data_IF_695613100698
#
_entry.id   IF_695613100698
#
_cell.length_a   1.000
_cell.length_b   1.000
_cell.length_c   1.000
_cell.angle_alpha   90.00
_cell.angle_beta   90.00
_cell.angle_gamma   90.00
#
_symmetry.space_group_name_H-M   'P 1'
#
loop_
_entity.id
_entity.type
_entity.pdbx_description
1 polymer ?
#
# COMPACT_ATOMS: atom_id res chain seq x y z
N UNK A 1 18.49 28.34 3.22
CA UNK A 1 19.67 27.96 2.50
C UNK A 1 20.75 27.96 3.31
N UNK A 2 21.03 29.23 4.39
CA UNK A 2 22.21 29.29 4.86
C UNK A 2 21.65 28.90 6.39
N UNK A 3 21.03 28.33 7.06
CA UNK A 3 20.96 27.16 8.20
C UNK A 3 20.51 25.85 7.51
N UNK A 4 20.54 25.57 6.35
CA UNK A 4 20.40 24.02 5.84
C UNK A 4 22.03 23.87 5.92
N UNK A 5 22.76 24.53 5.28
CA UNK A 5 23.80 23.99 5.07
C UNK A 5 24.95 23.62 6.46
N UNK A 6 23.98 24.17 7.76
CA UNK A 6 25.09 24.26 8.59
C UNK A 6 24.03 23.29 9.95
N UNK A 7 23.15 22.74 9.30
CA UNK A 7 21.91 21.48 10.24
C UNK A 7 23.00 19.84 9.45
N UNK A 8 23.16 18.99 10.42
CA UNK A 8 23.05 17.25 10.29
C UNK A 8 22.43 16.90 9.46
N UNK A 9 20.97 16.86 9.71
CA UNK A 9 19.93 16.61 9.28
C UNK A 9 18.95 17.74 8.77
N UNK A 10 17.72 17.85 7.53
CA UNK A 10 17.03 18.67 7.06
C UNK A 10 16.09 17.95 7.17
N UNK A 11 15.26 18.44 7.92
CA UNK A 11 13.52 17.44 7.93
C UNK A 11 12.68 18.88 7.47
N UNK A 12 12.34 18.41 5.90
CA UNK A 12 11.42 19.06 5.11
C UNK A 12 10.11 18.80 5.30
N UNK A 13 9.51 19.44 5.76
CA UNK A 13 7.45 19.38 6.20
C UNK A 13 6.61 20.22 5.02
N UNK A 14 6.32 19.44 3.63
CA UNK A 14 5.67 19.58 3.01
C UNK A 14 3.64 19.33 2.67
N UNK A 15 3.42 19.47 1.45
CA UNK A 15 2.13 18.75 1.19
C UNK A 15 0.82 20.18 0.94
N UNK A 16 -0.09 19.64 1.90
CA UNK A 16 -1.26 19.89 0.99
C UNK A 16 -1.77 21.25 2.46
N UNK A 17 -2.60 22.18 2.05
CA UNK A 17 -2.93 22.76 3.29
C UNK A 17 -4.98 22.87 3.21
N UNK A 18 -5.50 22.98 4.29
CA UNK A 18 -6.59 23.26 3.99
C UNK A 18 -7.52 23.69 3.09
N UNK A 19 -7.19 24.83 2.22
CA UNK A 19 -7.55 25.19 1.22
C UNK A 19 -7.00 24.86 -0.30
N UNK A 20 -6.51 23.65 0.18
CA UNK A 20 -5.86 22.90 -0.95
C UNK A 20 -6.90 21.33 -0.86
N UNK A 21 -7.29 21.40 0.06
CA UNK A 21 -7.90 19.73 0.34
C UNK A 21 -9.30 19.72 0.94
N UNK A 22 -10.66 19.50 0.48
CA UNK A 22 -11.65 19.45 0.65
C UNK A 22 -13.35 18.85 -0.64
N UNK A 23 -13.94 19.07 0.34
CA UNK A 23 -15.20 18.63 -0.75
C UNK A 23 -15.36 19.93 -1.80
N UNK A 24 -15.68 19.60 -2.71
CA UNK A 24 -15.78 20.96 -3.91
C UNK A 24 -14.27 21.61 -4.36
N UNK A 25 -13.24 21.08 -3.34
CA UNK A 25 -11.64 21.20 -4.17
C UNK A 25 -10.83 20.78 -4.93
N UNK A 26 -11.68 20.41 -6.28
CA UNK A 26 -11.37 19.53 -7.12
C UNK A 26 -9.76 19.95 -7.40
N UNK A 27 -8.83 19.16 -7.90
CA UNK A 27 -7.37 19.37 -8.31
C UNK A 27 -6.90 18.62 -9.76
N UNK A 28 -6.43 19.62 -10.31
CA UNK A 28 -5.51 19.17 -12.17
C UNK A 28 -4.61 18.81 -12.14
N UNK A 29 -3.99 18.84 -11.07
CA UNK A 29 -2.12 18.45 -10.44
C UNK A 29 -2.38 17.37 -9.06
N UNK A 30 -1.29 16.62 -9.18
CA UNK A 30 -1.10 15.99 -7.05
C UNK A 30 0.49 16.16 -6.84
N UNK A 31 0.88 17.07 -7.92
CA UNK A 31 1.95 17.45 -7.23
C UNK A 31 1.99 18.03 -6.49
N UNK A 32 3.00 18.35 -5.88
CA UNK A 32 3.58 19.06 -4.14
C UNK A 32 2.98 20.58 -4.65
N UNK A 33 2.16 21.32 -3.89
CA UNK A 33 1.72 22.46 -4.41
C UNK A 33 2.77 23.98 -4.08
N UNK A 34 2.65 24.24 -5.40
CA UNK A 34 3.72 25.72 -5.27
C UNK A 34 5.02 25.14 -5.61
N UNK A 35 5.56 26.05 -4.56
CA UNK A 35 7.14 25.94 -5.13
C UNK A 35 7.66 24.60 -4.27
N UNK A 36 7.14 24.04 -3.92
CA UNK A 36 7.40 23.38 -2.70
C UNK A 36 8.91 22.02 -3.46
N UNK A 37 8.14 21.76 -4.60
CA UNK A 37 9.12 20.68 -5.08
C UNK A 37 10.92 21.53 -5.37
N UNK A 38 10.59 22.76 -5.84
CA UNK A 38 12.22 23.75 -5.95
C UNK A 38 12.56 23.84 -4.53
N UNK A 39 11.92 24.16 -3.52
CA UNK A 39 12.74 24.16 -2.34
C UNK A 39 12.62 22.61 -1.91
N UNK A 40 12.66 21.47 -2.26
CA UNK A 40 12.99 20.17 -1.85
C UNK A 40 13.99 20.07 -2.77
N UNK A 41 14.21 19.97 -3.84
CA UNK A 41 15.41 20.05 -4.71
C UNK A 41 16.88 21.17 -3.86
N UNK A 42 16.13 22.51 -3.85
CA UNK A 42 16.97 22.91 -3.53
C UNK A 42 17.62 23.00 -1.87
N UNK A 43 16.73 21.97 -0.84
CA UNK A 43 17.43 21.63 -0.10
C UNK A 43 18.31 20.31 0.12
N UNK A 44 17.83 19.70 -1.34
CA UNK A 44 19.03 18.61 -1.50
C UNK A 44 20.45 18.88 -2.42
N UNK A 45 20.29 19.65 -2.39
CA UNK A 45 21.87 20.41 -3.49
C UNK A 45 22.60 20.58 -2.23
N UNK A 46 22.22 20.77 -0.76
CA UNK A 46 22.98 20.86 0.21
C UNK A 46 24.05 19.96 0.63
N UNK A 47 23.58 18.29 0.34
CA UNK A 47 24.12 17.42 0.24
C UNK A 47 24.04 16.97 1.65
N UNK A 48 23.04 17.61 2.34
CA UNK A 48 23.07 16.90 3.55
C UNK A 48 21.53 16.02 3.54
N UNK A 49 21.53 15.05 4.07
CA UNK A 49 20.59 14.45 4.56
C UNK A 49 19.02 14.65 4.74
N UNK A 50 18.25 15.06 3.61
CA UNK A 50 16.77 15.03 3.83
C UNK A 50 16.05 14.18 4.56
N UNK A 51 14.71 14.54 5.27
CA UNK A 51 13.82 13.48 5.60
C UNK A 51 12.96 14.78 4.86
N UNK A 52 11.88 13.87 4.14
CA UNK A 52 10.24 14.26 3.82
C UNK A 52 9.28 13.85 4.57
N UNK A 53 8.81 15.12 5.48
CA UNK A 53 7.35 14.31 6.19
C UNK A 53 6.14 15.13 4.84
N UNK A 54 5.46 14.12 4.44
CA UNK A 54 4.16 14.77 4.10
C UNK A 54 2.60 14.61 4.57
N UNK A 55 2.52 16.09 4.72
CA UNK A 55 0.78 16.33 5.57
C UNK A 55 0.07 16.48 4.30
N UNK A 56 -0.80 15.70 4.03
CA UNK A 56 -1.71 15.87 2.57
C UNK A 56 -3.17 14.74 2.85
N UNK A 57 -4.05 15.05 2.17
CA UNK A 57 -5.01 14.40 2.05
C UNK A 57 -5.47 13.66 1.14
N UNK A 58 -4.49 13.41 0.17
CA UNK A 58 -4.49 13.06 -1.29
C UNK A 58 -3.03 11.96 -1.84
N UNK A 59 -3.10 11.10 -2.38
CA UNK A 59 -1.45 10.70 -3.14
C UNK A 59 -0.86 11.36 -3.96
N UNK A 60 0.29 11.81 -3.45
CA UNK A 60 0.69 13.14 -4.35
C UNK A 60 1.69 11.75 -5.38
N UNK A 61 2.30 12.90 -6.53
CA UNK A 61 3.21 12.64 -7.66
C UNK A 61 4.62 12.75 -7.32
N UNK A 62 5.09 12.05 -6.34
CA UNK A 62 5.99 12.56 -5.75
C UNK A 62 7.55 12.01 -6.42
N UNK A 63 7.47 11.30 -7.59
CA UNK A 63 8.62 11.30 -8.00
C UNK A 63 9.96 11.30 -8.16
N UNK A 64 10.37 12.84 -7.73
CA UNK A 64 11.62 12.98 -7.77
C UNK A 64 12.07 12.85 -6.11
N UNK A 65 11.24 12.86 -5.22
CA UNK A 65 11.53 12.45 -3.93
C UNK A 65 11.54 10.97 -3.71
N UNK A 66 10.85 10.29 -4.73
CA UNK A 66 11.20 8.87 -4.15
C UNK A 66 12.80 8.35 -5.09
N UNK A 67 13.05 9.18 -5.67
CA UNK A 67 14.32 9.06 -6.16
C UNK A 67 15.56 9.51 -5.78
N UNK A 68 15.53 10.79 -4.79
CA UNK A 68 16.61 11.26 -4.26
C UNK A 68 16.46 11.80 -2.59
N UNK A 69 15.02 11.54 -2.10
CA UNK A 69 14.70 11.47 -1.04
C UNK A 69 15.17 10.16 -0.12
N UNK A 70 16.03 9.88 0.89
CA UNK A 70 16.55 8.84 1.81
C UNK A 70 15.59 8.61 2.98
N UNK A 71 14.32 9.49 2.69
CA UNK A 71 13.60 9.06 3.80
C UNK A 71 12.12 9.93 3.72
N UNK A 72 10.87 9.31 3.90
CA UNK A 72 9.67 9.93 3.40
C UNK A 72 9.25 9.26 4.67
N UNK A 73 8.20 10.31 5.38
CA UNK A 73 7.07 10.03 5.97
C UNK A 73 5.70 10.89 5.79
N UNK A 74 4.70 9.84 4.87
CA UNK A 74 3.33 9.91 4.79
C UNK A 74 2.52 10.06 6.23
N UNK A 75 1.98 11.37 6.34
CA UNK A 75 1.71 11.38 7.37
C UNK A 75 0.05 11.80 7.53
N UNK A 76 -0.24 11.78 6.09
CA UNK A 76 -2.00 12.63 6.36
C UNK A 76 -2.22 13.53 6.66
N UNK A 77 -3.29 14.02 7.40
CA UNK A 77 -4.11 15.11 8.45
C UNK A 77 -3.63 14.18 9.66
N UNK A 78 -2.25 14.43 10.69
CA UNK A 78 -2.45 13.85 11.70
C UNK A 78 -2.85 14.00 13.03
N UNK A 79 -3.87 15.10 12.60
CA UNK A 79 -4.68 15.99 13.84
C UNK A 79 -3.94 17.02 15.06
N UNK A 80 -4.44 17.01 15.98
CA UNK A 80 -3.65 18.09 16.85
C UNK A 80 -2.53 17.25 17.56
N UNK A 81 -2.00 15.94 17.81
CA UNK A 81 -0.83 15.73 18.40
C UNK A 81 0.08 15.07 17.42
N UNK A 82 -0.11 15.47 15.91
CA UNK A 82 0.34 14.91 14.57
C UNK A 82 2.21 15.88 14.73
N UNK A 83 2.42 16.36 15.39
CA UNK A 83 3.86 17.06 15.66
C UNK A 83 4.36 16.24 16.58
N UNK A 84 4.16 15.78 17.73
CA UNK A 84 4.41 14.43 18.60
C UNK A 84 5.05 13.30 17.94
N UNK A 85 3.46 12.88 17.20
CA UNK A 85 3.69 11.36 16.49
C UNK A 85 4.56 11.20 15.40
N UNK A 86 5.03 12.10 14.49
CA UNK A 86 6.04 12.43 13.77
C UNK A 86 7.18 12.91 14.56
N UNK A 87 7.38 13.56 15.59
CA UNK A 87 8.96 13.59 15.77
C UNK A 87 9.42 12.21 16.74
N UNK A 88 8.42 11.38 17.13
CA UNK A 88 8.42 9.84 17.82
C UNK A 88 8.64 9.05 16.60
N UNK A 89 8.42 9.33 15.87
CA UNK A 89 8.59 8.49 14.75
C UNK A 89 9.58 8.79 13.91
N UNK A 90 10.38 9.89 13.58
CA UNK A 90 11.71 10.34 13.15
C UNK A 90 12.42 10.06 14.24
N UNK A 91 12.68 9.98 15.25
CA UNK A 91 13.71 9.43 16.48
C UNK A 91 13.50 8.54 17.08
N UNK A 92 12.61 7.11 16.32
CA UNK A 92 12.79 6.35 16.92
C UNK A 92 12.06 5.92 17.70
N UNK A 93 11.25 6.80 18.73
CA UNK A 93 10.67 6.33 19.83
C UNK A 93 9.51 5.31 19.39
N UNK A 94 8.76 5.62 18.13
CA UNK A 94 7.70 4.74 17.62
C UNK A 94 8.31 3.97 16.15
N UNK A 95 7.90 2.83 16.22
CA UNK A 95 8.49 2.20 15.10
C UNK A 95 7.11 2.34 14.02
N UNK A 96 7.26 3.49 12.92
CA UNK A 96 5.92 3.30 12.01
C UNK A 96 5.36 1.79 11.32
N UNK A 97 4.27 1.44 11.60
CA UNK A 97 3.47 -0.01 11.24
C UNK A 97 2.46 0.26 10.09
N UNK A 98 1.82 1.85 10.08
CA UNK A 98 1.29 2.06 8.98
C UNK A 98 1.29 1.27 7.69
N UNK A 99 0.26 1.30 6.62
CA UNK A 99 0.02 1.34 5.51
C UNK A 99 -0.91 1.94 4.63
N UNK A 100 -0.05 2.20 3.28
CA UNK A 100 -1.31 3.34 2.83
C UNK A 100 -2.60 2.66 2.06
N UNK A 101 -3.70 3.41 2.19
CA UNK A 101 -4.75 3.10 2.33
C UNK A 101 -5.45 3.35 0.84
N UNK A 102 -4.00 4.22 -0.44
CA UNK A 102 -4.25 4.20 -1.38
C UNK A 102 -3.12 4.26 -2.44
N UNK A 103 -3.31 4.07 -3.72
CA UNK A 103 -2.77 3.42 -4.24
C UNK A 103 -1.75 4.99 -4.78
N UNK A 104 -0.52 5.53 -4.68
CA UNK A 104 0.17 6.58 -4.99
C UNK A 104 0.72 6.51 -6.60
N UNK A 105 -0.13 7.49 -7.52
CA UNK A 105 0.21 7.55 -8.86
C UNK A 105 1.93 8.10 -9.23
N UNK A 106 2.54 7.69 -10.41
CA UNK A 106 3.33 8.35 -10.68
C UNK A 106 3.24 9.50 -12.08
N UNK A 107 1.74 9.78 -12.44
CA UNK A 107 1.38 10.94 -13.13
C UNK A 107 -0.38 11.24 -12.83
N UNK A 108 -0.62 12.36 -12.70
CA UNK A 108 -2.10 12.20 -12.82
C UNK A 108 -2.97 12.19 -14.30
N UNK A 109 -2.19 11.84 -14.94
CA UNK A 109 -2.70 11.07 -16.18
C UNK A 109 -3.23 9.65 -16.33
N UNK A 110 -2.31 8.61 -15.23
CA UNK A 110 -2.76 7.41 -14.88
C UNK A 110 -4.36 7.19 -14.26
N UNK A 111 -4.90 6.67 -15.42
CA UNK A 111 -6.90 6.67 -15.48
C UNK A 111 -6.43 5.13 -15.26
N UNK A 112 -7.37 5.03 -13.93
CA UNK A 112 -7.99 3.32 -13.57
C UNK A 112 -6.66 2.25 -13.00
N UNK A 113 -6.06 2.96 -12.34
CA UNK A 113 -4.73 2.73 -11.08
C UNK A 113 -4.74 2.04 -10.26
N UNK A 114 -5.74 2.65 -9.74
CA UNK A 114 -6.11 2.65 -8.34
C UNK A 114 -5.97 0.55 -8.33
N UNK A 115 -5.71 0.24 -6.67
CA UNK A 115 -5.97 -1.08 -6.28
C UNK A 115 -7.62 -0.76 -5.72
N UNK A 116 -8.00 -1.97 -5.83
CA UNK A 116 -8.24 -3.13 -6.81
C UNK A 116 -8.63 -2.76 -8.35
N UNK A 117 -7.70 -3.23 -9.28
CA UNK A 117 -7.93 -3.30 -10.73
C UNK A 117 -8.41 -4.40 -11.19
N UNK A 118 -8.60 -4.35 -12.57
CA UNK A 118 -9.40 -5.51 -13.56
C UNK A 118 -7.62 -5.82 -14.56
N UNK A 119 -7.82 -7.26 -14.87
CA UNK A 119 -7.07 -7.69 -15.61
C UNK A 119 -6.73 -6.63 -17.08
N UNK A 120 -5.58 -6.45 -17.57
CA UNK A 120 -5.44 -5.63 -18.69
C UNK A 120 -5.32 -4.25 -18.38
N UNK A 121 -5.84 -3.47 -17.43
CA UNK A 121 -5.52 -2.35 -16.64
C UNK A 121 -3.52 -2.14 -16.13
N UNK A 122 -3.61 -1.01 -16.61
CA UNK A 122 -2.18 -0.75 -16.51
C UNK A 122 -1.51 -0.62 -15.28
N UNK A 123 -2.37 -0.40 -14.50
CA UNK A 123 -2.12 -0.74 -12.84
C UNK A 123 -1.61 -1.66 -12.78
N UNK A 124 -1.69 -3.42 -13.26
CA UNK A 124 -1.42 -4.56 -13.04
C UNK A 124 0.24 -4.43 -14.00
N UNK A 125 0.92 -3.95 -14.52
CA UNK A 125 1.96 -3.71 -15.61
C UNK A 125 2.77 -3.47 -14.42
N UNK A 126 4.39 -3.85 -14.92
CA UNK A 126 5.08 -3.91 -14.22
C UNK A 126 5.18 -2.47 -14.52
N UNK A 127 6.16 -1.73 -13.16
CA UNK A 127 6.76 -0.31 -12.94
C UNK A 127 7.68 -0.17 -14.38
N UNK A 128 7.91 0.68 -15.23
CA UNK A 128 7.68 1.07 -15.96
C UNK A 128 8.30 2.26 -16.91
N UNK A 129 8.77 3.09 -17.56
CA UNK A 129 9.06 4.53 -18.15
C UNK A 129 9.42 5.17 -17.14
N UNK A 130 9.72 6.35 -17.44
CA UNK A 130 9.91 7.58 -16.94
C UNK A 130 8.58 8.96 -16.66
N UNK A 131 7.81 9.04 -15.74
CA UNK A 131 6.86 10.06 -16.17
C UNK A 131 7.37 11.40 -16.40
N UNK A 132 8.97 11.82 -16.21
CA UNK A 132 9.37 13.05 -16.40
C UNK A 132 10.38 13.07 -17.52
N UNK A 133 10.17 12.18 -18.62
CA UNK A 133 10.06 11.78 -19.69
C UNK A 133 9.72 12.30 -20.93
N UNK A 134 10.57 13.31 -21.95
CA UNK A 134 9.48 13.72 -22.69
C UNK A 134 8.89 13.35 -23.70
N UNK A 135 7.44 13.26 -23.49
CA UNK A 135 6.48 12.78 -24.77
C UNK A 135 6.06 11.94 -25.02
N UNK A 136 6.41 10.50 -24.99
CA UNK A 136 5.73 9.16 -25.10
C UNK A 136 6.17 8.38 -23.89
N UNK A 137 6.53 8.35 -22.72
CA UNK A 137 6.36 7.52 -21.59
C UNK A 137 5.18 6.87 -21.07
N UNK A 138 4.81 5.80 -21.38
CA UNK A 138 3.71 5.10 -20.63
C UNK A 138 4.35 4.80 -18.83
N UNK A 139 4.15 5.96 -18.21
CA UNK A 139 3.70 5.44 -16.62
C UNK A 139 3.16 4.29 -16.61
N UNK A 140 3.13 3.14 -16.70
CA UNK A 140 2.84 1.69 -15.78
C UNK A 140 3.28 1.20 -14.39
N UNK A 141 2.60 0.90 -13.03
CA UNK A 141 2.13 0.52 -12.63
C UNK A 141 2.31 1.57 -11.32
N UNK A 142 2.23 1.69 -10.35
CA UNK A 142 1.81 2.84 -9.03
C UNK A 142 3.22 3.24 -8.74
N UNK A 143 3.45 4.27 -7.95
CA UNK A 143 4.66 4.70 -7.58
C UNK A 143 5.11 3.95 -6.21
N UNK A 144 3.88 4.08 -5.48
CA UNK A 144 3.56 3.04 -4.14
C UNK A 144 2.23 2.37 -4.31
N UNK A 145 2.31 1.07 -4.38
CA UNK A 145 1.34 0.28 -4.15
C UNK A 145 0.13 0.44 -3.20
N UNK A 146 -0.74 -0.04 -2.98
CA UNK A 146 -1.85 0.06 -1.85
C UNK A 146 -1.50 -0.91 -0.78
N UNK A 147 -1.81 -0.70 0.10
CA UNK A 147 -1.01 -1.38 1.22
C UNK A 147 0.66 -1.37 2.03
N UNK A 148 1.13 -0.33 0.89
CA UNK A 148 2.57 0.16 0.68
C UNK A 148 2.80 0.50 2.54
N UNK A 149 4.40 -0.22 2.78
CA UNK A 149 4.65 0.73 4.43
C UNK A 149 5.94 0.25 4.46
N UNK A 150 6.97 0.54 5.03
CA UNK A 150 8.02 0.26 5.39
C UNK A 150 7.78 -0.13 6.86
N UNK A 151 9.13 -0.15 7.82
CA UNK A 151 8.83 -0.41 9.06
C UNK A 151 10.63 -0.44 9.82
N UNK A 152 11.14 -0.21 11.07
CA UNK A 152 12.46 0.33 10.93
C UNK A 152 12.86 -1.14 11.33
N UNK A 153 12.04 -2.53 11.20
CA UNK A 153 12.34 -4.33 11.29
C UNK A 153 11.70 -4.93 10.42
N UNK A 154 12.03 -6.03 9.81
CA UNK A 154 12.06 -7.02 9.13
C UNK A 154 10.91 -7.77 9.90
N UNK A 155 10.23 -8.56 8.89
CA UNK A 155 9.03 -9.84 9.13
C UNK A 155 9.05 -10.87 8.16
N UNK A 156 8.90 -12.15 8.72
CA UNK A 156 8.69 -13.29 7.78
C UNK A 156 7.84 -13.82 8.10
N UNK A 157 6.78 -14.21 6.96
CA UNK A 157 6.11 -15.30 7.13
C UNK A 157 6.36 -16.63 6.34
N UNK A 158 5.25 -17.27 7.41
CA UNK A 158 5.58 -18.75 7.26
C UNK A 158 4.31 -19.50 6.93
N UNK A 159 4.19 -21.09 6.78
CA UNK A 159 3.16 -21.89 7.24
C UNK A 159 1.17 -21.31 6.92
N UNK A 160 1.50 -20.67 5.93
CA UNK A 160 0.18 -20.06 5.18
C UNK A 160 -0.30 -21.92 4.61
N UNK A 161 -1.61 -22.11 5.29
CA UNK A 161 -2.81 -22.83 4.98
C UNK A 161 -3.75 -22.26 5.03
N UNK A 162 -4.52 -23.18 4.14
CA UNK A 162 -6.43 -23.02 3.73
C UNK A 162 -6.62 -24.03 3.97
N UNK A 163 -7.74 -23.78 4.41
CA UNK A 163 -8.63 -24.88 4.93
C UNK A 163 -10.56 -24.85 4.91
N UNK A 164 -11.04 -25.67 4.31
CA UNK A 164 -10.67 -26.98 3.13
C UNK A 164 -10.38 -26.73 1.92
N UNK A 165 -9.68 -27.21 1.12
CA UNK A 165 -8.98 -27.10 -0.05
C UNK A 165 -10.13 -27.44 -1.21
N UNK A 166 -11.07 -28.03 -0.77
CA UNK A 166 -12.09 -28.03 -1.38
C UNK A 166 -13.46 -27.88 -0.88
N UNK A 167 -14.25 -26.83 -1.14
CA UNK A 167 -15.19 -26.17 -0.57
C UNK A 167 -16.40 -26.20 -0.88
N UNK A 168 -17.77 -26.49 -0.22
CA UNK A 168 -19.21 -26.02 -1.10
C UNK A 168 -19.01 -24.49 -1.11
N UNK A 169 -20.10 -24.03 -2.09
CA UNK A 169 -19.63 -22.46 -1.79
C UNK A 169 -20.34 -21.87 -1.06
N UNK A 170 -20.83 -22.55 0.54
CA UNK A 170 -21.66 -21.86 1.33
C UNK A 170 -20.43 -22.06 2.60
N UNK A 171 -19.40 -22.76 2.32
CA UNK A 171 -18.57 -23.18 3.46
C UNK A 171 -17.83 -22.00 3.53
N UNK A 172 -17.26 -21.99 5.11
CA UNK A 172 -16.31 -20.97 5.59
C UNK A 172 -14.96 -21.26 5.58
N UNK A 173 -13.69 -20.93 4.85
CA UNK A 173 -12.47 -21.13 4.60
C UNK A 173 -11.58 -20.41 5.24
N UNK A 174 -11.22 -20.78 6.12
CA UNK A 174 -10.13 -20.90 7.23
C UNK A 174 -8.54 -20.57 6.77
N UNK A 175 -7.99 -19.58 6.97
CA UNK A 175 -6.90 -18.77 5.93
C UNK A 175 -5.52 -18.75 7.55
N UNK A 176 -4.53 -19.62 8.01
CA UNK A 176 -3.61 -19.16 8.69
C UNK A 176 -2.24 -19.15 7.99
N UNK A 177 -1.65 -18.00 8.75
CA UNK A 177 -0.10 -17.90 8.88
C UNK A 177 0.30 -17.55 9.66
N UNK A 178 1.63 -17.66 9.71
CA UNK A 178 2.72 -17.68 10.86
C UNK A 178 3.53 -16.50 10.53
N UNK A 179 3.49 -15.42 11.26
CA UNK A 179 4.44 -13.95 10.90
C UNK A 179 5.10 -13.93 12.33
N UNK A 180 6.83 -13.60 11.77
CA UNK A 180 7.86 -13.60 12.91
C UNK A 180 8.74 -12.13 12.56
N UNK A 181 8.75 -11.12 13.37
CA UNK A 181 9.63 -10.27 13.51
C UNK A 181 11.29 -10.88 13.80
N UNK A 182 11.77 -10.62 11.98
CA UNK A 182 13.12 -11.23 11.89
C UNK A 182 14.28 -9.79 12.41
N UNK A 183 13.85 -8.90 12.70
CA UNK A 183 14.87 -7.70 12.63
C UNK A 183 15.08 -7.47 14.45
N UNK A 184 15.36 -6.37 14.60
CA UNK A 184 16.21 -5.91 15.45
C UNK A 184 15.42 -4.87 16.63
N UNK A 185 14.40 -4.48 16.30
CA UNK A 185 13.32 -3.61 16.79
C UNK A 185 11.85 -4.58 17.06
N UNK A 186 10.79 -3.85 17.78
CA UNK A 186 9.72 -4.24 18.22
C UNK A 186 9.12 -3.25 16.95
N UNK A 187 8.05 -4.09 16.53
CA UNK A 187 6.98 -2.91 15.57
C UNK A 187 5.82 -3.98 15.33
N UNK A 188 4.72 -3.26 14.48
CA UNK A 188 3.59 -3.75 13.84
C UNK A 188 3.73 -4.16 12.55
N UNK A 189 3.27 -5.65 12.14
CA UNK A 189 3.12 -5.85 11.05
C UNK A 189 1.61 -6.04 10.48
N UNK A 190 1.24 -5.32 9.37
CA UNK A 190 -0.21 -5.52 8.76
C UNK A 190 -0.22 -6.78 7.72
N UNK A 191 -1.00 -7.30 8.29
CA UNK A 191 -0.52 -8.69 7.63
C UNK A 191 -1.67 -9.07 6.72
N UNK A 192 -1.59 -9.06 5.45
CA UNK A 192 -3.17 -8.53 4.17
C UNK A 192 -3.03 -9.92 3.51
N UNK A 193 -4.54 -10.05 3.43
CA UNK A 193 -5.29 -11.28 2.57
C UNK A 193 -5.86 -10.66 1.61
N UNK A 194 -5.61 -11.07 0.35
CA UNK A 194 -5.90 -10.50 -0.73
C UNK A 194 -6.39 -11.76 -1.31
N UNK A 195 -7.97 -11.79 -2.29
CA UNK A 195 -8.30 -13.00 -2.93
C UNK A 195 -8.38 -12.89 -4.39
N UNK A 196 -8.25 -13.97 -5.37
CA UNK A 196 -8.24 -13.62 -6.81
C UNK A 196 -9.19 -15.57 -6.78
N UNK A 197 -10.14 -14.63 -7.76
CA UNK A 197 -10.75 -15.84 -8.97
C UNK A 197 -10.14 -15.77 -9.83
N UNK A 198 -9.36 -17.25 -10.33
CA UNK A 198 -8.90 -16.92 -11.59
C UNK A 198 -9.60 -17.40 -12.55
N UNK A 199 -10.63 -17.54 -12.51
CA UNK A 199 -11.79 -17.83 -13.62
C UNK A 199 -13.14 -17.46 -13.67
N UNK A 200 -13.54 -16.48 -13.66
CA UNK A 200 -14.98 -15.96 -13.72
C UNK A 200 -15.88 -16.43 -14.97
N UNK A 201 -17.48 -15.80 -15.12
CA UNK A 201 -17.99 -16.11 -15.92
C UNK A 201 -18.01 -14.38 -16.39
N UNK A 202 -17.75 -13.80 -15.31
CA UNK A 202 -18.22 -11.83 -15.84
C UNK A 202 -16.16 -11.35 -15.51
N UNK A 203 -15.70 -10.50 -15.46
CA UNK A 203 -14.58 -9.55 -15.72
C UNK A 203 -14.73 -9.01 -14.16
N UNK A 204 -13.65 -10.07 -13.26
CA UNK A 204 -13.82 -9.71 -12.00
C UNK A 204 -12.70 -8.97 -11.81
N UNK A 205 -11.84 -8.07 -10.19
CA UNK A 205 -10.78 -7.65 -9.93
C UNK A 205 -9.90 -8.68 -10.11
N UNK A 206 -8.30 -8.61 -10.67
CA UNK A 206 -7.09 -9.17 -10.21
C UNK A 206 -6.92 -9.80 -9.13
N UNK A 207 -6.87 -9.06 -8.33
CA UNK A 207 -7.27 -9.47 -6.31
C UNK A 207 -7.77 -8.59 -5.89
N UNK A 208 -8.37 -8.81 -4.77
CA UNK A 208 -9.31 -8.33 -4.20
C UNK A 208 -8.69 -8.33 -2.33
N UNK A 209 -8.74 -7.14 -1.44
CA UNK A 209 -8.53 -7.34 -0.04
C UNK A 209 -9.65 -7.67 0.45
N UNK A 210 -9.30 -8.65 1.26
CA UNK A 210 -10.53 -9.39 2.15
C UNK A 210 -10.02 -9.45 3.53
N UNK A 211 -9.18 -9.22 3.71
CA UNK A 211 -9.19 -9.32 5.29
C UNK A 211 -7.34 -8.95 5.72
N UNK A 212 -7.22 -7.97 6.90
CA UNK A 212 -6.13 -7.75 7.48
C UNK A 212 -6.25 -7.70 8.75
N UNK A 213 -4.76 -8.00 9.54
CA UNK A 213 -4.44 -7.83 10.92
C UNK A 213 -3.74 -7.14 11.11
N UNK A 214 -3.07 -6.48 11.91
CA UNK A 214 -2.05 -5.91 12.52
C UNK A 214 -1.72 -6.21 13.90
N UNK A 215 -0.38 -7.03 14.06
CA UNK A 215 0.07 -7.54 15.01
C UNK A 215 0.98 -6.98 15.35
N UNK A 216 1.27 -6.63 16.49
CA UNK A 216 2.75 -6.23 17.00
C UNK A 216 3.66 -7.30 17.68
N UNK A 217 4.99 -7.35 17.51
CA UNK A 217 5.76 -8.54 17.62
C UNK A 217 7.31 -7.71 18.48
N UNK A 218 7.49 -8.64 19.43
CA UNK A 218 8.56 -8.48 19.41
C UNK A 218 9.88 -9.27 18.58
N UNK A 219 11.39 -8.14 18.86
CA UNK A 219 12.55 -9.10 17.97
C UNK A 219 12.22 -11.02 18.04
N UNK A 220 12.13 -11.53 17.34
CA UNK A 220 12.03 -13.01 17.38
C UNK A 220 10.48 -13.75 17.79
N UNK A 221 9.66 -12.45 17.96
CA UNK A 221 8.33 -13.21 18.55
C UNK A 221 7.68 -13.59 16.70
N UNK A 222 7.03 -14.83 17.28
CA UNK A 222 6.23 -14.98 15.87
C UNK A 222 4.64 -15.68 16.62
N UNK A 223 3.86 -14.84 16.34
CA UNK A 223 2.26 -14.91 15.83
C UNK A 223 1.73 -15.49 15.05
N UNK A 224 0.97 -16.79 15.11
CA UNK A 224 -0.13 -17.23 13.73
C UNK A 224 -1.27 -16.28 13.84
N UNK A 225 -1.98 -15.22 12.35
CA UNK A 225 -2.66 -15.06 12.09
C UNK A 225 -3.79 -15.71 11.45
N UNK A 226 -4.91 -15.43 11.43
CA UNK A 226 -6.13 -16.06 11.67
C UNK A 226 -7.00 -15.21 10.18
N UNK A 227 -7.85 -15.87 9.28
CA UNK A 227 -8.67 -14.99 8.70
C UNK A 227 -9.96 -15.88 8.56
N UNK A 228 -11.20 -15.94 7.87
CA UNK A 228 -12.01 -16.71 7.65
C UNK A 228 -12.92 -15.67 6.18
N UNK A 229 -12.79 -16.29 5.19
CA UNK A 229 -13.09 -16.47 4.15
C UNK A 229 -14.58 -16.57 4.34
N UNK A 230 -15.58 -16.02 3.84
CA UNK A 230 -17.01 -16.27 4.08
C UNK A 230 -17.69 -15.94 2.49
N UNK A 231 -19.24 -17.60 2.25
CA UNK A 231 -19.32 -17.00 1.03
C UNK A 231 -19.67 -15.75 -0.24
N UNK A 232 -19.94 -14.42 0.88
CA UNK A 232 -19.70 -13.16 0.49
C UNK A 232 -18.39 -12.59 -0.17
N UNK A 233 -17.01 -12.90 0.39
CA UNK A 233 -15.87 -13.05 0.50
C UNK A 233 -16.03 -13.32 -1.19
N UNK A 234 -16.06 -14.64 -1.48
CA UNK A 234 -15.78 -15.24 -3.09
C UNK A 234 -17.07 -14.52 -3.66
N UNK A 235 -18.24 -14.57 -3.38
CA UNK A 235 -19.44 -14.17 -4.13
C UNK A 235 -18.77 -12.87 -5.39
N UNK A 236 -19.39 -13.24 -6.65
CA UNK A 236 -19.52 -11.59 -7.94
C UNK A 236 -20.77 -11.94 -8.03
N UNK A 237 -21.19 -10.80 -8.91
CA UNK A 237 -22.16 -10.60 -9.44
C UNK A 237 -22.70 -11.43 -11.15
N UNK A 238 -23.30 -12.33 -11.20
CA UNK A 238 -23.14 -12.34 -12.52
C UNK A 238 -24.43 -11.79 -13.81
N UNK A 239 -23.93 -12.66 -14.83
CA UNK A 239 -24.92 -11.52 -16.39
C UNK A 239 -26.27 -11.19 -16.24
N UNK A 240 -27.04 -11.90 -15.14
CA UNK A 240 -27.87 -11.96 -14.21
C UNK A 240 -28.07 -10.62 -13.27
N UNK A 241 -27.22 -10.20 -12.93
CA UNK A 241 -27.01 -9.29 -11.44
C UNK A 241 -27.12 -10.43 -10.40
N UNK A 242 -27.42 -11.58 -10.23
CA UNK A 242 -27.49 -12.40 -9.03
C UNK A 242 -26.40 -12.38 -8.48
N UNK A 243 -26.20 -12.68 -6.95
CA UNK A 243 -24.85 -12.75 -6.42
C UNK A 243 -24.60 -14.34 -6.45
N UNK A 244 -23.86 -14.82 -6.74
CA UNK A 244 -23.20 -15.72 -6.71
C UNK A 244 -21.47 -16.43 -6.23
N UNK A 245 -21.33 -17.20 -6.06
CA UNK A 245 -20.06 -17.87 -6.12
C UNK A 245 -20.07 -19.21 -7.22
N UNK A 246 -19.22 -18.94 -8.22
CA UNK A 246 -19.32 -19.81 -8.61
C UNK A 246 -17.79 -20.78 -8.31
N UNK A 247 -18.34 -21.72 -8.87
CA UNK A 247 -17.20 -22.89 -9.01
C UNK A 247 -15.94 -22.71 -9.23
N UNK A 248 -14.54 -23.34 -9.09
CA UNK A 248 -13.57 -22.66 -9.70
C UNK A 248 -12.52 -22.71 -8.72
N UNK A 249 -11.28 -22.20 -9.01
CA UNK A 249 -10.06 -22.17 -8.58
C UNK A 249 -10.23 -20.81 -7.99
N UNK A 250 -9.80 -20.65 -6.46
CA UNK A 250 -9.44 -19.58 -5.57
C UNK A 250 -8.06 -19.45 -5.75
N UNK A 251 -7.32 -18.08 -5.34
CA UNK A 251 -6.00 -17.77 -4.62
C UNK A 251 -5.89 -16.79 -4.10
N UNK A 252 -5.31 -17.40 -2.40
CA UNK A 252 -5.47 -16.58 -1.41
C UNK A 252 -3.72 -16.24 -1.84
N UNK A 253 -3.53 -15.18 -1.52
CA UNK A 253 -2.56 -14.24 -1.44
C UNK A 253 -2.07 -14.06 -0.12
N UNK A 254 -1.40 -13.96 0.53
CA UNK A 254 -0.72 -13.20 1.84
C UNK A 254 0.64 -12.66 1.44
N UNK A 255 0.14 -11.05 2.05
CA UNK A 255 1.34 -10.10 1.75
C UNK A 255 1.22 -8.79 3.03
N UNK A 256 2.35 -7.93 2.88
CA UNK A 256 2.66 -7.01 3.35
C UNK A 256 2.26 -5.68 2.62
N UNK A 257 1.78 -5.54 1.22
CA UNK A 257 1.28 -5.38 0.15
C UNK A 257 0.17 -5.92 -0.95
N UNK A 258 -0.12 -4.84 -1.80
CA UNK A 258 -0.99 -5.97 -2.91
C UNK A 258 0.15 -6.18 -3.83
N UNK A 259 1.52 -5.92 -3.45
CA UNK A 259 2.20 -6.41 -4.47
C UNK A 259 3.63 -6.84 -4.25
N UNK A 260 3.89 -6.97 -3.14
CA UNK A 260 4.54 -7.77 -2.18
C UNK A 260 3.92 -8.76 -1.20
N UNK A 261 3.63 -9.67 -1.87
CA UNK A 261 3.33 -11.26 -1.62
C UNK A 261 4.16 -12.36 -1.12
N UNK A 262 3.91 -12.52 -0.37
CA UNK A 262 4.73 -13.23 1.01
C UNK A 262 4.50 -15.07 0.52
N UNK A 263 3.31 -15.38 0.78
CA UNK A 263 2.68 -16.43 0.71
C UNK A 263 1.85 -16.83 -0.56
N UNK A 264 1.49 -17.78 -1.17
CA UNK A 264 0.36 -18.15 -1.48
C UNK A 264 -0.12 -19.87 -1.53
N UNK A 265 -1.83 -19.64 -1.52
CA UNK A 265 -2.19 -21.21 -1.69
C UNK A 265 -2.74 -21.15 -2.38
N UNK A 266 -3.77 -22.11 -2.44
CA UNK A 266 -5.33 -22.53 -3.64
C UNK A 266 -6.11 -23.46 -3.06
N UNK A 267 -7.56 -23.21 -3.42
CA UNK A 267 -8.54 -23.98 -2.92
C UNK A 267 -9.62 -23.83 -4.02
N UNK A 268 -10.35 -24.82 -4.09
CA UNK A 268 -11.49 -24.62 -5.26
C UNK A 268 -12.79 -24.89 -4.43
N UNK A 269 -13.88 -23.74 -4.84
CA UNK A 269 -14.87 -24.00 -4.83
C UNK A 269 -15.87 -24.86 -5.67
N UNK A 270 -16.60 -25.60 -4.82
CA UNK A 270 -17.20 -27.29 -5.85
C UNK A 270 -18.63 -26.81 -6.17
N UNK A 271 -19.08 -27.36 -6.91
CA UNK A 271 -20.62 -27.16 -7.43
C UNK A 271 -21.66 -28.02 -6.61
N UNK A 272 -22.94 -27.17 -6.43
CA UNK A 272 -23.68 -27.90 -5.60
C UNK A 272 -23.97 -29.03 -5.72
#
# INVERSE_FOLDING_TARGET
MARARDADVIVAVLGETDKAVGESLSRTSLELPGRQQQLLEALHTTGKPVVLVLINGQPLTINWAERNVPAILEAWFPGPSGGRAVAEALFGEYNPGGKLTMTFPKSTGQIEFNFPFKPGSQAGQPSAGDPNGGGRTSANGPLYPFGFGLSYTTFGYSNLRVSPHQAAPQALIEVTVDVANTGPVAGDEVVQLYLRDVLSSVVTYDSQLRGFERVALKPGEKKTVRFTLRPDDLALLDRSMNRVVEPGRFEVLIGSSSTDIRAKETFESMTR
#
